data_IF_102696783198
#
_entry.id   IF_102696783198
#
_cell.length_a   1.000
_cell.length_b   1.000
_cell.length_c   1.000
_cell.angle_alpha   90.00
_cell.angle_beta   90.00
_cell.angle_gamma   90.00
#
_symmetry.space_group_name_H-M   'P 1'
#
loop_
_entity.id
_entity.type
_entity.pdbx_description
1 polymer ?
#
# COMPACT_ATOMS: atom_id res chain seq x y z
N UNK A 1 12.04 18.09 4.29
CA UNK A 1 12.27 17.51 5.67
C UNK A 1 11.22 16.85 6.14
N UNK A 2 11.10 16.10 6.99
CA UNK A 2 9.67 15.76 7.74
C UNK A 2 10.06 16.84 9.28
N UNK A 3 8.83 16.47 9.77
CA UNK A 3 8.69 17.29 11.21
C UNK A 3 10.37 17.27 12.38
N UNK A 4 11.33 17.96 12.51
CA UNK A 4 12.14 17.67 13.26
C UNK A 4 13.46 17.57 12.29
N UNK A 5 13.11 17.58 10.74
CA UNK A 5 14.51 17.56 9.87
C UNK A 5 14.80 16.29 9.86
N UNK A 6 14.07 15.22 9.88
CA UNK A 6 14.27 13.70 9.53
C UNK A 6 14.14 13.88 8.42
N UNK A 7 14.96 13.00 6.90
CA UNK A 7 14.77 12.87 5.77
C UNK A 7 13.89 10.97 5.98
N UNK A 8 12.77 11.34 4.52
CA UNK A 8 12.57 10.08 4.34
C UNK A 8 11.91 9.70 3.07
N UNK A 9 12.87 8.63 2.44
CA UNK A 9 12.52 8.66 0.92
C UNK A 9 11.41 7.69 0.76
N UNK A 10 10.86 8.60 -0.26
CA UNK A 10 9.21 7.97 -0.61
C UNK A 10 9.66 6.92 -1.60
N UNK A 11 9.23 5.67 -2.14
CA UNK A 11 9.07 5.11 -3.28
C UNK A 11 7.33 4.53 -3.73
N UNK A 12 6.92 4.79 -5.00
CA UNK A 12 6.05 3.95 -5.11
C UNK A 12 6.07 3.21 -6.77
N UNK A 13 5.86 2.19 -6.00
CA UNK A 13 6.21 1.21 -7.79
C UNK A 13 4.91 0.38 -8.02
N UNK A 14 4.65 -0.19 -8.85
CA UNK A 14 3.87 -0.97 -9.73
C UNK A 14 3.98 -2.87 -9.64
N UNK A 15 3.56 -3.39 -9.45
CA UNK A 15 3.27 -4.91 -9.35
C UNK A 15 3.21 -5.18 -11.09
N UNK A 16 3.33 -6.70 -11.28
CA UNK A 16 2.93 -6.95 -12.78
C UNK A 16 2.08 -8.02 -12.80
N UNK A 17 2.07 -8.85 -11.45
CA UNK A 17 0.84 -10.05 -11.86
C UNK A 17 -0.73 -9.53 -11.81
N UNK A 18 -1.40 -9.80 -12.39
CA UNK A 18 -2.66 -9.32 -13.27
C UNK A 18 -2.82 -7.79 -13.31
N UNK A 19 -1.36 -7.11 -13.68
CA UNK A 19 -1.18 -5.89 -14.12
C UNK A 19 -0.64 -5.63 -15.65
N UNK A 20 -0.62 -4.47 -15.94
CA UNK A 20 0.48 -4.25 -17.20
C UNK A 20 1.93 -4.97 -16.80
N UNK A 21 2.39 -5.48 -18.21
CA UNK A 21 3.71 -5.99 -18.11
C UNK A 21 4.65 -4.64 -17.86
N UNK A 22 5.13 -4.00 -17.01
CA UNK A 22 6.25 -3.41 -16.71
C UNK A 22 7.50 -3.83 -16.44
N UNK A 23 8.44 -2.96 -15.97
CA UNK A 23 9.94 -3.41 -15.70
C UNK A 23 9.56 -3.76 -14.41
N UNK A 24 10.81 -4.83 -13.93
CA UNK A 24 11.08 -5.54 -12.71
C UNK A 24 11.12 -4.65 -11.19
N UNK A 25 9.73 -4.67 -10.81
CA UNK A 25 9.98 -4.06 -9.63
C UNK A 25 11.01 -4.37 -8.59
N UNK A 26 11.38 -5.16 -8.38
CA UNK A 26 12.24 -6.08 -7.30
C UNK A 26 13.66 -5.39 -7.25
N UNK A 27 14.34 -5.11 -8.97
CA UNK A 27 15.69 -4.62 -9.29
C UNK A 27 15.32 -2.79 -9.44
N UNK A 28 14.49 -2.61 -9.81
CA UNK A 28 14.05 -0.96 -9.35
C UNK A 28 14.34 -0.43 -7.88
N UNK A 29 13.58 -1.41 -6.99
CA UNK A 29 13.91 -1.46 -5.57
C UNK A 29 15.06 -0.78 -5.33
N UNK A 30 15.98 -1.94 -5.57
CA UNK A 30 17.71 -1.57 -5.10
C UNK A 30 17.96 -0.54 -5.79
N UNK A 31 17.74 -0.20 -7.06
CA UNK A 31 18.43 0.92 -7.31
C UNK A 31 17.96 2.33 -6.57
N UNK A 32 16.39 2.49 -6.15
CA UNK A 32 15.92 2.91 -5.56
C UNK A 32 16.24 3.62 -4.36
N UNK A 33 16.95 2.36 -3.65
CA UNK A 33 17.43 1.89 -1.96
C UNK A 33 18.77 2.70 -2.50
N UNK A 34 19.64 2.47 -3.21
CA UNK A 34 21.08 2.64 -3.12
C UNK A 34 20.59 4.50 -3.69
N UNK A 35 20.00 5.06 -3.98
CA UNK A 35 20.20 6.42 -4.64
C UNK A 35 19.57 7.15 -3.19
N UNK A 36 18.86 6.15 -2.11
CA UNK A 36 18.56 6.86 -1.04
C UNK A 36 19.93 6.76 0.12
N UNK A 37 20.88 6.02 -0.18
CA UNK A 37 21.90 5.92 0.83
C UNK A 37 22.59 7.44 1.13
N UNK A 38 23.09 7.55 1.99
CA UNK A 38 23.66 8.65 2.33
C UNK A 38 22.78 10.00 2.59
N UNK A 39 21.91 10.03 2.40
CA UNK A 39 20.66 11.00 2.61
C UNK A 39 19.78 10.91 3.83
N UNK A 40 19.23 9.47 3.54
CA UNK A 40 18.27 8.56 4.77
C UNK A 40 18.64 7.32 5.20
N UNK A 41 18.41 7.08 6.52
CA UNK A 41 17.81 5.48 6.80
C UNK A 41 16.90 5.15 7.13
N UNK A 42 15.68 6.07 7.24
CA UNK A 42 14.15 5.98 6.50
C UNK A 42 14.09 6.03 4.92
N UNK A 43 13.18 5.03 4.93
CA UNK A 43 12.65 4.45 3.50
C UNK A 43 11.01 4.07 3.15
N UNK A 44 10.20 4.25 2.88
CA UNK A 44 8.89 4.03 2.82
C UNK A 44 8.68 3.60 1.52
N UNK A 45 8.07 2.98 0.98
CA UNK A 45 8.05 2.04 -0.10
C UNK A 45 5.88 1.56 0.16
N UNK A 46 5.20 2.35 -1.36
CA UNK A 46 3.62 1.64 -1.40
C UNK A 46 4.33 0.71 -2.84
N UNK A 47 3.45 -0.29 -2.79
CA UNK A 47 3.69 -1.34 -3.41
C UNK A 47 2.45 -1.64 -4.33
N UNK A 48 2.17 -1.37 -5.30
CA UNK A 48 0.74 -0.99 -5.78
C UNK A 48 0.45 -1.91 -7.16
N UNK A 49 -0.34 -3.10 -6.49
CA UNK A 49 -0.35 -3.82 -6.71
C UNK A 49 -1.47 -5.16 -6.23
N UNK A 50 -1.88 -5.79 -7.51
CA UNK A 50 -3.12 -6.87 -7.41
C UNK A 50 -2.53 -8.47 -6.75
N UNK A 51 -1.60 -9.27 -7.45
CA UNK A 51 -1.47 -10.26 -6.71
C UNK A 51 -0.87 -10.26 -5.22
N UNK A 52 -1.55 -10.59 -3.89
CA UNK A 52 -1.03 -10.26 -2.83
C UNK A 52 -0.08 -11.81 -2.81
N UNK A 53 0.70 -12.52 -3.22
CA UNK A 53 2.08 -13.10 -3.62
C UNK A 53 2.80 -12.17 -4.16
N UNK A 54 2.72 -11.28 -4.57
CA UNK A 54 3.89 -10.27 -5.49
C UNK A 54 4.16 -9.67 -4.18
N UNK A 55 2.89 -9.31 -3.47
CA UNK A 55 3.01 -8.16 -2.79
C UNK A 55 3.82 -8.74 -1.09
N UNK A 56 3.45 -9.96 -0.79
CA UNK A 56 4.90 -10.89 0.05
C UNK A 56 5.87 -10.98 -0.37
N UNK A 57 6.05 -11.33 -1.84
CA UNK A 57 7.10 -11.59 -2.15
C UNK A 57 8.07 -10.37 -1.80
N UNK A 58 7.82 -8.91 -2.24
CA UNK A 58 8.25 -7.93 -2.12
C UNK A 58 8.37 -7.39 -0.67
N UNK A 59 7.63 -7.60 0.05
CA UNK A 59 7.61 -7.16 1.42
C UNK A 59 8.98 -8.04 1.93
N UNK A 60 9.20 -9.07 1.71
CA UNK A 60 10.11 -9.98 2.23
C UNK A 60 11.60 -9.50 1.71
N UNK A 61 11.52 -9.30 0.52
CA UNK A 61 13.06 -8.62 -0.32
C UNK A 61 13.04 -7.73 -0.11
N UNK A 62 12.42 -6.89 0.59
CA UNK A 62 12.78 -5.52 1.59
C UNK A 62 13.14 -5.36 2.66
N UNK A 63 12.62 -6.49 3.29
CA UNK A 63 12.90 -7.07 4.41
C UNK A 63 14.43 -5.79 4.93
N UNK A 64 14.45 -5.69 6.15
CA UNK A 64 15.83 -5.14 6.50
C UNK A 64 16.75 -3.81 5.59
N UNK A 65 15.90 -3.69 4.91
CA UNK A 65 16.50 -2.87 3.68
C UNK A 65 15.55 -1.65 3.81
N UNK A 66 14.47 -1.71 4.39
CA UNK A 66 13.62 -0.39 3.95
C UNK A 66 12.30 0.08 5.21
N UNK A 67 12.30 0.93 5.90
CA UNK A 67 11.68 0.74 7.04
C UNK A 67 10.40 0.23 6.90
N UNK A 68 9.63 0.86 6.10
CA UNK A 68 8.41 0.66 5.50
C UNK A 68 7.79 -0.14 3.76
N UNK A 69 7.33 -1.16 3.92
CA UNK A 69 6.57 -1.36 2.76
C UNK A 69 4.69 -2.15 2.99
N UNK A 70 4.41 -0.82 2.36
CA UNK A 70 2.43 -0.96 2.43
C UNK A 70 2.21 -1.22 1.03
N UNK A 71 1.00 -2.39 0.85
CA UNK A 71 0.84 -2.95 -0.36
C UNK A 71 -0.80 -1.66 -0.69
N UNK A 72 -1.46 -1.25 -1.45
CA UNK A 72 -2.21 -0.77 -2.30
C UNK A 72 -2.91 -1.21 -3.90
N UNK A 73 -3.71 -0.71 -4.21
CA UNK A 73 -4.31 -1.26 -5.13
C UNK A 73 -5.93 -2.15 -5.01
N UNK A 74 -5.41 -3.05 -4.00
CA UNK A 74 -6.79 -3.88 -4.02
C UNK A 74 -8.67 -3.06 -3.09
N UNK A 75 -7.94 -2.14 -2.68
CA UNK A 75 -9.30 -1.28 -2.06
C UNK A 75 -9.90 -1.85 -0.96
N UNK A 76 -9.67 -3.24 -0.25
CA UNK A 76 -9.68 -3.86 1.02
C UNK A 76 -8.57 -4.08 1.89
N UNK A 77 -8.14 -2.87 2.69
CA UNK A 77 -7.93 -2.95 3.80
C UNK A 77 -7.76 -4.72 4.35
N UNK A 78 -6.24 -5.32 4.46
CA UNK A 78 -6.11 -6.27 5.17
C UNK A 78 -6.01 -6.43 6.54
N UNK A 79 -5.53 -7.32 7.22
CA UNK A 79 -5.54 -7.60 8.85
C UNK A 79 -4.09 -7.93 9.52
N UNK A 80 -3.71 -8.18 7.96
CA UNK A 80 -1.63 -8.52 8.37
C UNK A 80 -0.50 -7.60 8.74
N UNK A 81 -1.17 -6.71 9.48
CA UNK A 81 0.29 -5.79 9.21
C UNK A 81 1.00 -6.59 10.82
N UNK A 82 2.35 -6.31 10.46
CA UNK A 82 3.14 -6.68 11.02
C UNK A 82 4.45 -5.96 11.17
N UNK A 83 5.75 -6.33 12.02
CA UNK A 83 7.26 -6.21 11.78
C UNK A 83 8.12 -7.47 10.94
N UNK A 84 8.39 -7.09 9.92
CA UNK A 84 9.20 -8.66 9.49
C UNK A 84 10.19 -9.02 10.52
N UNK A 85 10.96 -9.86 10.62
CA UNK A 85 12.27 -10.25 11.36
C UNK A 85 13.51 -9.22 10.70
N UNK A 86 13.41 -8.73 9.87
CA UNK A 86 14.34 -7.54 9.75
C UNK A 86 13.94 -6.30 10.14
N UNK A 87 12.69 -5.77 10.79
CA UNK A 87 12.32 -4.79 11.02
C UNK A 87 12.02 -3.81 10.20
N UNK A 88 11.36 -4.66 8.84
CA UNK A 88 10.82 -3.74 8.20
C UNK A 88 8.94 -3.92 8.79
N UNK A 89 8.09 -2.84 8.73
CA UNK A 89 6.52 -2.68 9.01
C UNK A 89 6.33 -2.86 7.55
N UNK A 90 5.25 -3.88 7.70
CA UNK A 90 4.45 -4.21 6.34
C UNK A 90 3.17 -4.56 6.50
N UNK A 91 2.43 -4.56 5.43
CA UNK A 91 1.23 -4.57 5.35
C UNK A 91 0.44 -5.43 3.95
N UNK A 92 0.00 -5.80 3.25
CA UNK A 92 -0.43 -6.48 2.72
C UNK A 92 -1.38 -5.60 1.73
N UNK A 93 -2.17 -4.82 2.26
CA UNK A 93 -3.27 -3.64 1.40
C UNK A 93 -3.75 -2.65 2.55
N UNK A 94 -3.00 -1.17 1.62
CA UNK A 94 -3.45 -0.47 3.07
C UNK A 94 -5.01 -0.13 3.05
N UNK A 95 -6.08 -0.56 1.85
CA UNK A 95 -6.89 -0.34 1.87
C UNK A 95 -7.48 1.03 1.03
N UNK A 96 -8.68 1.02 1.18
CA UNK A 96 -8.95 2.57 0.08
C UNK A 96 -9.45 3.59 1.10
N UNK A 97 -9.07 4.74 0.78
CA UNK A 97 -10.28 6.21 1.35
C UNK A 97 -11.54 6.39 0.55
N UNK A 98 -12.60 6.17 0.66
CA UNK A 98 -13.75 6.24 0.04
C UNK A 98 -15.02 5.86 0.44
N UNK A 99 -16.10 5.33 -0.73
CA UNK A 99 -17.42 5.26 -0.36
C UNK A 99 -17.64 3.89 0.48
N UNK A 100 -18.14 3.54 1.37
CA UNK A 100 -17.90 2.00 2.47
C UNK A 100 -18.93 1.25 1.85
N UNK A 101 -20.35 1.93 1.32
CA UNK A 101 -21.38 0.98 0.94
C UNK A 101 -21.35 1.26 -0.84
N UNK A 102 -20.08 0.44 -1.20
CA UNK A 102 -19.66 0.47 -2.90
C UNK A 102 -19.22 -1.03 -3.00
N UNK A 103 -18.77 -1.29 -4.25
CA UNK A 103 -17.69 -2.04 -4.92
C UNK A 103 -16.61 -1.85 -5.46
N UNK A 104 -15.57 -1.41 -4.14
CA UNK A 104 -14.31 -1.30 -4.91
C UNK A 104 -14.27 0.31 -5.38
N UNK A 105 -15.10 1.12 -4.66
CA UNK A 105 -15.63 2.55 -4.99
C UNK A 105 -16.68 2.46 -5.47
N UNK A 106 -17.20 2.36 -6.53
CA UNK A 106 -17.98 2.05 -7.78
C UNK A 106 -19.53 1.64 -6.83
N UNK A 107 -20.17 2.20 -7.74
CA UNK A 107 -21.99 1.87 -7.43
C UNK A 107 -21.97 0.29 -7.90
N UNK A 108 -22.67 0.31 -6.66
CA UNK A 108 -23.29 -1.08 -6.54
C UNK A 108 -24.30 -1.67 -7.98
N UNK A 109 -24.94 -1.03 -8.02
CA UNK A 109 -25.47 -1.86 -9.13
C UNK A 109 -24.93 -1.69 -10.66
N UNK A 110 -24.36 -1.03 -10.35
CA UNK A 110 -23.31 -0.89 -12.17
C UNK A 110 -22.92 -1.96 -12.31
N UNK A 111 -22.03 -2.15 -11.41
CA UNK A 111 -20.67 -3.39 -10.99
C UNK A 111 -21.55 -4.58 -10.63
N UNK A 112 -23.01 -5.10 -10.60
CA UNK A 112 -23.59 -6.04 -10.47
C UNK A 112 -23.83 -6.16 -12.08
N UNK A 113 -24.58 -5.48 -12.64
CA UNK A 113 -25.40 -5.47 -13.32
C UNK A 113 -23.95 -5.38 -14.84
N UNK A 114 -22.79 -5.03 -14.51
CA UNK A 114 -21.83 -5.54 -15.60
C UNK A 114 -21.23 -6.78 -14.82
N UNK A 115 -21.33 -7.81 -14.28
CA UNK A 115 -20.98 -9.08 -14.00
C UNK A 115 -21.59 -9.81 -14.19
N UNK A 116 -23.16 -9.73 -14.30
CA UNK A 116 -24.36 -10.49 -14.80
C UNK A 116 -24.20 -10.55 -16.55
N UNK A 117 -24.31 -9.44 -16.88
CA UNK A 117 -24.40 -8.73 -18.26
C UNK A 117 -23.05 -9.46 -19.34
N UNK A 118 -22.30 -9.08 -18.70
CA UNK A 118 -20.54 -9.11 -19.15
C UNK A 118 -20.68 -8.15 -20.25
N UNK A 119 -21.68 -7.34 -20.68
CA UNK A 119 -21.22 -6.12 -21.10
C UNK A 119 -20.63 -4.90 -20.02
N UNK A 120 -20.22 -4.20 -21.63
CA UNK A 120 -19.45 -2.76 -20.65
C UNK A 120 -20.51 -1.63 -20.34
N UNK A 121 -20.91 -1.45 -18.67
CA UNK A 121 -21.45 -0.35 -18.31
C UNK A 121 -20.18 0.67 -17.94
N UNK A 122 -20.87 2.25 -18.03
CA UNK A 122 -20.07 3.08 -17.30
C UNK A 122 -20.39 2.98 -15.69
N UNK A 123 -19.38 2.95 -15.52
CA UNK A 123 -18.61 2.89 -13.95
C UNK A 123 -18.90 4.30 -13.63
N UNK A 124 -19.61 4.07 -11.72
CA UNK A 124 -20.10 5.54 -11.12
C UNK A 124 -19.51 5.36 -10.21
N UNK A 125 -19.01 6.40 -9.51
CA UNK A 125 -18.24 6.55 -8.32
C UNK A 125 -19.90 6.35 -6.64
N UNK A 126 -19.69 5.60 -6.41
CA UNK A 126 -20.93 5.27 -5.15
C UNK A 126 -20.80 6.44 -4.47
N UNK A 127 -22.11 6.84 -4.21
CA UNK A 127 -21.98 8.16 -3.20
C UNK A 127 -22.51 7.77 -1.48
N UNK A 128 -22.48 8.31 -0.68
CA UNK A 128 -22.89 7.91 0.89
C UNK A 128 -21.48 7.95 2.01
N UNK A 129 -21.79 7.43 2.78
CA UNK A 129 -20.70 7.71 3.88
C UNK A 129 -19.36 6.77 3.48
N UNK A 130 -18.20 7.47 3.69
CA UNK A 130 -16.99 7.12 3.60
C UNK A 130 -16.53 5.98 4.95
N UNK A 131 -15.16 5.68 4.42
CA UNK A 131 -14.34 4.64 5.32
C UNK A 131 -12.81 5.41 4.80
N UNK A 132 -12.08 5.78 5.77
CA UNK A 132 -10.73 6.04 5.43
C UNK A 132 -10.04 4.99 5.93
N UNK A 133 -8.98 4.52 5.21
CA UNK A 133 -7.86 3.21 5.61
C UNK A 133 -6.63 3.87 5.65
N UNK A 134 -5.36 3.68 6.41
CA UNK A 134 -4.39 4.04 6.40
C UNK A 134 -3.82 2.88 7.48
N UNK A 135 -2.27 3.57 7.34
CA UNK A 135 -1.54 3.07 8.26
C UNK A 135 -0.25 3.83 9.48
N UNK A 136 -0.46 3.68 10.52
CA UNK A 136 0.24 4.48 11.17
C UNK A 136 1.94 3.53 11.41
N UNK A 137 2.86 3.92 11.55
CA UNK A 137 4.26 3.11 11.39
C UNK A 137 5.39 4.24 12.49
N UNK A 138 5.95 3.35 13.35
CA UNK A 138 6.86 4.25 14.05
C UNK A 138 8.54 3.63 13.55
N UNK A 139 9.02 4.65 12.76
CA UNK A 139 10.32 4.53 13.00
C UNK A 139 11.60 4.58 13.36
N UNK A 140 12.69 4.40 13.83
CA UNK A 140 13.60 4.64 14.69
C UNK A 140 14.68 5.35 13.54
N UNK A 141 15.19 6.57 13.61
CA UNK A 141 15.64 7.39 12.71
C UNK A 141 17.04 7.15 12.47
N UNK A 142 17.75 6.72 13.19
CA UNK A 142 19.18 6.45 12.94
C UNK A 142 19.51 4.87 12.72
N UNK A 143 18.43 4.24 13.31
CA UNK A 143 18.60 2.73 12.34
C UNK A 143 17.60 2.26 11.07
N UNK A 144 16.94 2.81 10.86
CA UNK A 144 15.52 2.96 9.62
C UNK A 144 14.85 2.02 10.09
N UNK A 145 14.89 0.86 11.18
CA UNK A 145 13.96 0.24 11.15
C UNK A 145 12.74 0.45 11.80
N UNK A 146 11.85 -0.20 11.69
CA UNK A 146 10.12 0.53 12.26
C UNK A 146 10.43 -0.77 13.44
N UNK A 147 9.71 0.23 14.29
CA UNK A 147 9.48 -0.27 16.10
C UNK A 147 7.85 -0.55 16.13
N UNK A 148 6.71 0.25 15.10
CA UNK A 148 5.42 -0.28 15.23
C UNK A 148 4.76 0.00 14.17
N UNK A 149 3.74 -0.83 13.79
CA UNK A 149 2.64 -0.77 12.72
C UNK A 149 1.30 -0.94 13.36
N UNK A 150 0.67 -0.08 13.14
CA UNK A 150 -0.93 0.09 13.36
C UNK A 150 -1.81 -0.04 12.07
N UNK A 151 -3.08 -0.26 12.14
CA UNK A 151 -4.08 -0.23 11.09
C UNK A 151 -5.02 0.91 11.53
N UNK A 152 -5.09 1.87 10.78
CA UNK A 152 -5.96 2.84 10.98
C UNK A 152 -7.17 2.95 10.03
N UNK A 153 -8.50 2.56 10.98
CA UNK A 153 -9.83 2.66 9.74
C UNK A 153 -10.63 3.73 10.82
N UNK A 154 -11.32 4.69 10.04
CA UNK A 154 -11.69 5.47 10.13
C UNK A 154 -13.56 4.90 9.31
N UNK A 155 -14.80 5.29 9.52
CA UNK A 155 -15.42 4.90 9.47
C UNK A 155 -16.52 5.88 9.94
N UNK A 156 -17.34 6.97 8.38
CA UNK A 156 -18.51 7.93 9.26
C UNK A 156 -19.57 7.00 9.72
N UNK A 157 -19.60 7.38 11.04
CA UNK A 157 -20.68 6.63 11.99
C UNK A 157 -22.04 7.27 11.83
N UNK A 158 -23.11 6.93 11.28
CA UNK A 158 -24.09 7.59 10.79
C UNK A 158 -25.24 8.30 12.60
#
# INVERSE_FOLDING_TARGET
PAEGGVRVGVANLLGRHFMEPLDDPFRLADTILESFRGQTAISFFDFHAEATSEKAAFGHYLDGRASAVVGTHTHVQTADERLLPGGTAYITDVGMCGPQHSVIGMCVETVVRKFITQRPHRLEVAAGPVVLCGVVVDVDPQTGHATHIERVQIRDVY
#
